data_IF_699039841423
#
_entry.id   IF_699039841423
#
_cell.length_a   1.000
_cell.length_b   1.000
_cell.length_c   1.000
_cell.angle_alpha   90.00
_cell.angle_beta   90.00
_cell.angle_gamma   90.00
#
_symmetry.space_group_name_H-M   'P 1'
#
loop_
_entity.id
_entity.type
_entity.pdbx_description
1 polymer ?
#
# COMPACT_ATOMS: atom_id res chain seq x y z
N UNK A 1 -4.21 16.21 -1.97
CA UNK A 1 -3.75 15.01 -1.89
C UNK A 1 -3.85 14.14 -0.90
N UNK A 2 -4.51 13.46 -0.58
CA UNK A 2 -4.40 12.63 0.75
C UNK A 2 -2.75 11.57 0.88
N UNK A 3 -2.04 11.87 1.80
CA UNK A 3 -1.07 11.19 1.95
C UNK A 3 -1.13 10.00 3.97
N UNK A 4 -1.28 9.04 2.92
CA UNK A 4 -1.11 7.59 3.81
C UNK A 4 -0.19 6.83 4.13
N UNK A 5 0.09 6.36 5.48
CA UNK A 5 1.44 5.88 5.94
C UNK A 5 1.05 4.23 6.53
N UNK A 6 1.34 3.41 6.01
CA UNK A 6 1.35 1.89 6.43
C UNK A 6 2.22 1.38 7.52
N UNK A 7 1.87 1.32 9.05
CA UNK A 7 3.19 0.82 9.74
C UNK A 7 3.08 -0.55 9.92
N UNK A 8 3.93 -1.31 9.81
CA UNK A 8 3.62 -2.47 9.83
C UNK A 8 3.30 -3.27 8.53
N UNK A 9 3.96 -2.62 7.20
CA UNK A 9 2.98 -3.08 5.93
C UNK A 9 4.06 -4.38 5.40
N UNK A 10 5.08 -4.52 6.21
CA UNK A 10 5.76 -6.50 5.80
C UNK A 10 4.64 -7.10 5.69
N UNK A 11 3.14 -7.12 5.83
CA UNK A 11 1.82 -8.34 5.71
C UNK A 11 1.64 -7.45 4.74
N UNK A 12 2.00 -8.40 3.50
CA UNK A 12 1.27 -8.12 1.90
C UNK A 12 0.12 -8.13 1.94
N UNK A 13 -0.70 -9.38 2.65
CA UNK A 13 -2.24 -9.37 2.59
C UNK A 13 -3.33 -7.90 2.99
N UNK A 14 -2.62 -7.64 4.08
CA UNK A 14 -2.43 -6.04 4.81
C UNK A 14 -2.74 -5.05 3.75
N UNK A 15 -1.04 -5.20 2.99
CA UNK A 15 -1.09 -3.71 2.39
C UNK A 15 -2.38 -3.66 1.08
N UNK A 16 -2.30 -4.89 0.57
CA UNK A 16 -3.11 -5.22 -0.58
C UNK A 16 -4.61 -4.74 -0.42
N UNK A 17 -4.88 -5.83 1.00
CA UNK A 17 -6.37 -5.65 1.36
C UNK A 17 -6.76 -4.00 1.57
N UNK A 18 -6.24 -2.78 2.53
CA UNK A 18 -6.50 -1.56 2.37
C UNK A 18 -6.14 -1.05 1.16
N UNK A 19 -5.47 -1.28 0.39
CA UNK A 19 -5.13 -0.84 -0.84
C UNK A 19 -6.59 -0.71 -2.14
N UNK A 20 -6.95 -2.03 -2.25
CA UNK A 20 -8.04 -2.28 -2.66
C UNK A 20 -9.41 -1.03 -2.16
N UNK A 21 -8.97 -1.54 -1.08
CA UNK A 21 -10.85 -0.95 -0.70
C UNK A 21 -10.37 0.57 -0.68
N UNK A 22 -8.92 1.51 -0.31
CA UNK A 22 -8.88 2.55 -0.59
C UNK A 22 -9.16 3.19 -2.34
N UNK A 23 -8.68 2.49 -3.37
CA UNK A 23 -9.02 2.96 -4.62
C UNK A 23 -10.61 2.37 -5.03
N UNK A 24 -11.32 2.15 -4.52
CA UNK A 24 -12.69 2.14 -4.60
C UNK A 24 -12.90 3.42 -4.48
N UNK A 25 -12.17 4.50 -3.96
CA UNK A 25 -13.17 5.91 -3.55
C UNK A 25 -11.98 6.59 -4.69
N UNK A 26 -13.27 7.56 -5.49
CA UNK A 26 -11.63 8.26 -6.74
C UNK A 26 -10.92 8.81 -6.01
N UNK A 27 -11.68 9.76 -4.95
CA UNK A 27 -10.80 11.05 -4.41
C UNK A 27 -9.34 10.18 -3.83
N UNK A 28 -9.20 8.95 -3.46
CA UNK A 28 -8.18 8.09 -3.08
C UNK A 28 -6.85 7.66 -4.30
N UNK A 29 -7.53 8.25 -5.71
CA UNK A 29 -6.87 7.81 -6.98
C UNK A 29 -5.35 8.72 -6.86
N UNK A 30 -5.44 9.97 -6.43
CA UNK A 30 -4.16 10.50 -6.55
C UNK A 30 -3.43 10.37 -5.31
N UNK A 31 -3.72 9.82 -4.10
CA UNK A 31 -3.41 9.52 -2.95
C UNK A 31 -1.45 9.19 -2.83
N UNK A 32 -0.80 9.60 -2.07
CA UNK A 32 0.39 9.02 -1.90
C UNK A 32 0.87 7.88 -0.79
N UNK A 33 1.26 7.17 -0.95
CA UNK A 33 0.74 5.89 -0.07
C UNK A 33 2.41 5.51 0.30
N UNK A 34 2.83 5.47 1.65
CA UNK A 34 3.87 4.91 2.26
C UNK A 34 3.86 3.91 3.17
N UNK A 35 4.80 3.13 2.65
CA UNK A 35 4.98 1.43 3.31
C UNK A 35 5.87 1.47 4.35
N UNK A 36 6.02 0.99 5.60
CA UNK A 36 7.13 0.94 6.68
C UNK A 36 7.05 0.03 7.05
N UNK A 37 8.05 -0.64 7.35
CA UNK A 37 8.45 -2.35 8.24
C UNK A 37 9.46 -1.99 8.87
N UNK A 38 10.03 -3.11 9.73
CA UNK A 38 11.44 -2.84 9.78
C UNK A 38 12.15 -4.15 9.21
N UNK A 39 11.07 -5.21 8.39
CA UNK A 39 11.86 -6.30 8.01
C UNK A 39 11.94 -5.97 6.79
N UNK A 40 13.29 -5.51 6.09
CA UNK A 40 13.20 -4.72 4.56
C UNK A 40 13.00 -5.57 3.07
N UNK A 41 12.96 -7.17 3.89
CA UNK A 41 12.23 -8.32 2.69
C UNK A 41 10.78 -7.98 2.31
N UNK A 42 10.50 -7.91 3.55
CA UNK A 42 9.22 -7.95 3.42
C UNK A 42 8.41 -6.93 3.43
N UNK A 43 9.15 -6.03 3.77
CA UNK A 43 8.72 -4.81 2.69
C UNK A 43 8.55 -4.23 0.95
N UNK A 44 9.82 -4.90 1.02
CA UNK A 44 10.39 -5.09 -0.94
C UNK A 44 9.32 -6.24 -1.57
N UNK A 45 8.50 -7.05 -0.75
CA UNK A 45 7.52 -8.17 -1.21
C UNK A 45 6.09 -7.65 -1.03
N UNK A 46 6.04 -6.92 -0.33
CA UNK A 46 4.59 -5.74 0.08
C UNK A 46 4.92 -4.73 -0.91
N UNK A 47 6.05 -4.40 -1.31
CA UNK A 47 5.58 -2.48 -1.99
C UNK A 47 5.63 -3.47 -3.44
N UNK A 48 6.21 -4.76 -3.84
CA UNK A 48 5.97 -5.15 -4.98
C UNK A 48 4.22 -5.39 -5.26
N UNK A 49 3.57 -6.21 -4.56
CA UNK A 49 1.84 -5.94 -4.29
C UNK A 49 1.52 -4.97 -4.70
N UNK A 50 1.72 -3.74 -3.79
CA UNK A 50 1.06 -2.81 -3.66
C UNK A 50 1.03 -1.60 -4.93
N UNK A 51 2.30 -1.97 -5.87
CA UNK A 51 2.67 -1.40 -7.24
C UNK A 51 1.65 -1.75 -7.67
N UNK A 52 1.40 -3.34 -8.32
CA UNK A 52 0.58 -4.43 -8.93
C UNK A 52 -0.84 -3.82 -8.73
N UNK A 53 -1.29 -3.41 -7.72
CA UNK A 53 -2.73 -3.17 -7.12
C UNK A 53 -2.87 -1.45 -7.69
N UNK A 54 -1.93 -0.99 -7.28
CA UNK A 54 -1.95 0.54 -7.88
C UNK A 54 -2.22 0.76 -9.37
N UNK A 55 -2.00 0.02 -10.12
CA UNK A 55 -1.31 -0.49 -11.50
C UNK A 55 -2.58 -0.68 -12.32
N UNK A 56 -3.15 -1.52 -11.69
CA UNK A 56 -4.46 -2.25 -12.31
C UNK A 56 -5.83 -1.56 -12.44
#
# INVERSE_FOLDING_TARGET
MAKIAFIGAGSAVFARALLNDLLMFPEFHSATIHLMDIDADRLRDSGIVARRVADA
#
